data_IF_156550565592
#
_entry.id   IF_156550565592
#
_cell.length_a   1.000
_cell.length_b   1.000
_cell.length_c   1.000
_cell.angle_alpha   90.00
_cell.angle_beta   90.00
_cell.angle_gamma   90.00
#
_symmetry.space_group_name_H-M   'P 1'
#
loop_
_entity.id
_entity.type
_entity.pdbx_description
1 polymer ?
#
# COMPACT_ATOMS: atom_id res chain seq x y z
N UNK A 1 -51.17 -63.98 4.14
CA UNK A 1 -50.86 -62.97 4.45
C UNK A 1 -49.46 -63.05 3.95
N UNK A 2 -48.73 -62.02 3.75
CA UNK A 2 -46.73 -62.11 3.11
C UNK A 2 -45.92 -63.22 2.83
N UNK A 3 -46.10 -63.09 1.64
CA UNK A 3 -44.65 -63.01 0.25
C UNK A 3 -43.16 -62.48 1.27
N UNK A 4 -42.22 -62.46 0.84
CA UNK A 4 -41.48 -64.24 0.38
C UNK A 4 -40.08 -63.80 0.59
N UNK A 5 -39.50 -64.98 0.10
CA UNK A 5 -37.52 -64.80 -0.87
C UNK A 5 -36.57 -63.52 -0.45
N UNK A 6 -35.67 -65.13 -0.72
CA UNK A 6 -33.93 -65.19 -1.20
C UNK A 6 -33.17 -63.49 -0.73
N UNK A 7 -32.00 -64.04 -0.13
CA UNK A 7 -31.28 -63.73 0.47
C UNK A 7 -30.16 -64.00 -0.51
N UNK A 8 -29.62 -63.66 -1.81
CA UNK A 8 -28.74 -63.61 -2.81
C UNK A 8 -27.59 -62.53 -2.88
N UNK A 9 -26.12 -63.24 -2.47
CA UNK A 9 -24.66 -61.95 -2.26
C UNK A 9 -24.70 -61.24 -3.00
N UNK A 10 -24.09 -60.11 -2.44
CA UNK A 10 -23.54 -59.22 -3.48
C UNK A 10 -22.40 -58.31 -2.82
N UNK A 11 -21.46 -58.92 -2.95
CA UNK A 11 -19.90 -58.35 -2.70
C UNK A 11 -19.82 -56.67 -3.43
N UNK A 12 -19.60 -55.62 -2.78
CA UNK A 12 -19.35 -54.22 -3.14
C UNK A 12 -18.19 -53.86 -3.03
N UNK A 13 -17.42 -54.14 -4.04
CA UNK A 13 -16.19 -53.11 -4.31
C UNK A 13 -16.15 -51.74 -4.16
N UNK A 14 -15.66 -50.99 -3.69
CA UNK A 14 -15.48 -49.57 -3.06
C UNK A 14 -14.18 -49.11 -3.62
N UNK A 15 -14.12 -48.92 -5.26
CA UNK A 15 -13.36 -48.07 -5.34
C UNK A 15 -13.02 -46.29 -5.08
N UNK A 16 -11.69 -46.46 -4.07
CA UNK A 16 -11.83 -44.49 -3.58
C UNK A 16 -11.02 -44.31 -5.27
N UNK A 17 -11.63 -43.25 -6.03
CA UNK A 17 -11.31 -42.48 -7.11
C UNK A 17 -10.78 -41.67 -6.28
N UNK A 18 -9.34 -41.16 -5.81
CA UNK A 18 -8.87 -40.57 -5.76
C UNK A 18 -9.25 -39.16 -6.63
N UNK A 19 -10.02 -38.85 -6.51
CA UNK A 19 -9.77 -37.19 -6.99
C UNK A 19 -9.01 -35.78 -6.68
N UNK A 20 -7.51 -35.68 -7.46
CA UNK A 20 -7.05 -34.64 -7.02
C UNK A 20 -8.05 -33.56 -7.12
N UNK A 21 -8.32 -32.54 -6.00
CA UNK A 21 -9.22 -31.34 -6.22
C UNK A 21 -7.91 -30.33 -6.40
N UNK A 22 -7.99 -30.59 -7.74
CA UNK A 22 -6.73 -29.03 -8.17
C UNK A 22 -7.48 -27.73 -8.26
N UNK A 23 -8.11 -27.61 -7.21
CA UNK A 23 -8.40 -26.09 -6.88
C UNK A 23 -7.71 -24.98 -8.41
N UNK A 24 -8.19 -25.00 -9.16
CA UNK A 24 -8.17 -23.97 -10.42
C UNK A 24 -8.16 -22.72 -9.52
N UNK A 25 -7.22 -22.26 -8.75
CA UNK A 25 -7.44 -20.42 -8.67
C UNK A 25 -7.42 -19.91 -10.15
N UNK A 26 -8.87 -19.51 -10.01
CA UNK A 26 -9.47 -18.27 -10.86
C UNK A 26 -8.58 -16.92 -10.92
N UNK A 27 -7.23 -17.13 -11.55
CA UNK A 27 -6.53 -15.86 -11.57
C UNK A 27 -7.49 -14.75 -11.46
N UNK A 28 -8.18 -13.41 -10.71
CA UNK A 28 -8.22 -12.98 -11.32
C UNK A 28 -7.38 -11.87 -12.14
N UNK A 29 -8.33 -11.61 -13.10
CA UNK A 29 -7.25 -10.57 -14.14
C UNK A 29 -6.68 -9.41 -13.68
N UNK A 30 -5.60 -9.40 -13.53
CA UNK A 30 -5.43 -7.79 -12.28
C UNK A 30 -5.21 -6.70 -13.56
N UNK A 31 -6.15 -5.59 -13.07
CA UNK A 31 -6.53 -4.69 -13.94
C UNK A 31 -5.77 -3.49 -13.65
N UNK A 32 -5.41 -2.70 -14.80
CA UNK A 32 -4.64 -0.83 -14.12
C UNK A 32 -5.37 -0.56 -13.79
N UNK A 33 -5.15 0.35 -12.55
CA UNK A 33 -6.07 1.48 -12.16
C UNK A 33 -4.80 2.72 -12.42
N UNK A 34 -5.15 4.10 -13.08
CA UNK A 34 -4.59 4.84 -12.86
C UNK A 34 -5.09 5.96 -11.02
N UNK A 35 -4.33 6.10 -10.70
CA UNK A 35 -4.17 7.04 -9.52
C UNK A 35 -4.08 8.17 -9.29
N UNK A 36 -5.19 9.08 -8.70
CA UNK A 36 -5.33 10.43 -8.21
C UNK A 36 -5.31 10.60 -6.82
N UNK A 37 -5.01 10.70 -5.89
CA UNK A 37 -4.98 11.44 -4.40
C UNK A 37 -4.31 12.73 -4.13
N UNK A 38 -4.86 12.53 -3.18
CA UNK A 38 -4.84 13.85 -2.12
C UNK A 38 -4.60 13.26 -0.64
N UNK A 39 -3.54 13.79 0.03
CA UNK A 39 -3.01 13.56 1.44
C UNK A 39 -2.73 14.51 2.05
N UNK A 40 -2.99 13.97 3.14
CA UNK A 40 -2.71 15.04 4.20
C UNK A 40 -2.34 14.87 5.59
N UNK A 41 -1.15 15.23 5.97
CA UNK A 41 -0.68 14.36 7.41
C UNK A 41 0.75 14.97 8.09
N UNK A 42 0.80 14.76 8.78
CA UNK A 42 1.73 15.19 9.96
C UNK A 42 2.61 14.88 11.01
N UNK A 43 3.43 15.12 11.12
CA UNK A 43 4.40 14.09 12.12
C UNK A 43 3.87 14.18 13.38
N UNK A 44 3.84 12.57 13.98
CA UNK A 44 3.53 12.36 14.94
C UNK A 44 4.31 11.47 16.22
N UNK A 45 5.61 11.32 15.35
CA UNK A 45 6.92 10.84 16.13
C UNK A 45 8.29 10.94 15.38
N UNK A 46 8.69 11.50 15.78
CA UNK A 46 10.49 11.56 15.31
C UNK A 46 11.60 10.94 16.45
N UNK A 47 12.79 10.29 15.49
CA UNK A 47 14.09 10.16 16.51
C UNK A 47 15.28 10.76 15.63
N UNK A 48 15.93 11.48 16.77
CA UNK A 48 17.02 12.47 16.29
C UNK A 48 16.47 13.48 15.72
N UNK A 49 17.61 14.11 15.45
CA UNK A 49 17.60 15.80 15.09
C UNK A 49 17.14 15.89 13.71
N UNK A 50 16.12 15.93 13.03
CA UNK A 50 15.56 16.26 11.80
C UNK A 50 15.65 18.05 11.19
N UNK A 51 16.07 17.99 9.87
CA UNK A 51 16.54 17.15 9.12
C UNK A 51 17.88 16.50 8.96
N UNK A 52 18.82 15.87 10.33
CA UNK A 52 20.18 15.47 9.97
C UNK A 52 19.85 14.14 9.61
N UNK A 53 21.06 13.58 8.75
CA UNK A 53 20.74 11.87 8.26
C UNK A 53 20.53 11.00 9.03
N UNK A 54 20.36 10.13 9.06
CA UNK A 54 19.81 9.12 9.84
C UNK A 54 18.83 9.25 11.19
N UNK A 55 18.16 10.29 10.78
CA UNK A 55 16.94 11.10 11.81
C UNK A 55 15.73 9.84 10.99
N UNK A 56 14.87 9.59 11.87
CA UNK A 56 13.46 9.30 11.57
C UNK A 56 12.10 9.78 12.21
N UNK A 57 11.42 9.76 10.85
CA UNK A 57 10.17 10.48 10.99
C UNK A 57 8.95 9.47 10.93
N UNK A 58 7.64 9.74 11.93
CA UNK A 58 6.56 8.83 10.80
C UNK A 58 5.48 9.73 11.29
N UNK A 59 4.81 10.15 10.11
CA UNK A 59 3.46 10.90 9.71
C UNK A 59 2.19 9.30 9.74
N UNK A 60 1.40 10.62 9.95
CA UNK A 60 0.23 10.08 9.97
C UNK A 60 -0.64 11.36 9.44
N UNK A 61 -2.00 10.61 8.65
CA UNK A 61 -2.90 11.45 8.06
C UNK A 61 -3.86 10.71 6.97
N UNK A 62 -4.90 11.95 6.67
CA UNK A 62 -5.93 11.54 5.91
C UNK A 62 -5.63 11.00 4.45
N UNK A 63 -6.23 10.18 3.45
CA UNK A 63 -6.03 10.07 1.68
C UNK A 63 -7.23 10.30 1.25
N UNK A 64 -6.87 10.46 0.14
CA UNK A 64 -8.69 10.86 -0.54
C UNK A 64 -8.35 10.39 -2.01
N UNK A 65 -8.33 8.66 -2.26
CA UNK A 65 -7.95 8.39 -3.97
C UNK A 65 -9.18 7.72 -4.53
N UNK A 66 -9.14 7.96 -5.56
CA UNK A 66 -9.93 7.50 -6.64
C UNK A 66 -9.97 5.69 -6.64
N UNK A 67 -8.93 5.16 -6.17
CA UNK A 67 -8.90 4.01 -6.10
C UNK A 67 -9.66 3.60 -5.00
N UNK A 68 -9.43 4.03 -3.99
CA UNK A 68 -9.73 3.77 -2.91
C UNK A 68 -10.59 4.20 -1.45
N UNK A 69 -11.15 5.07 -2.27
CA UNK A 69 -12.13 5.95 -1.46
C UNK A 69 -11.50 7.26 -0.55
N UNK A 70 -12.02 7.17 0.57
CA UNK A 70 -11.38 7.63 1.54
C UNK A 70 -10.90 6.89 2.35
N UNK A 71 -9.83 7.39 3.37
CA UNK A 71 -8.72 6.23 3.91
C UNK A 71 -8.18 7.31 4.90
N UNK A 72 -6.71 6.60 5.59
CA UNK A 72 -5.79 6.98 6.27
C UNK A 72 -4.39 6.72 5.52
N UNK A 73 -3.47 6.90 6.17
CA UNK A 73 -2.17 6.56 5.82
C UNK A 73 -1.25 6.92 7.14
N UNK A 74 -0.04 6.09 7.03
CA UNK A 74 1.02 5.81 8.06
C UNK A 74 2.24 6.37 7.39
N UNK A 75 3.40 6.74 7.16
CA UNK A 75 4.72 6.64 6.54
C UNK A 75 5.68 6.64 7.94
N UNK A 76 6.70 5.96 7.64
CA UNK A 76 7.88 6.14 8.22
C UNK A 76 8.83 5.77 7.63
N UNK A 77 9.74 7.71 7.49
CA UNK A 77 10.57 7.78 6.82
C UNK A 77 11.81 8.07 7.24
N UNK A 78 12.64 7.87 7.09
CA UNK A 78 14.67 8.13 7.03
C UNK A 78 15.10 8.95 6.51
N UNK A 79 15.69 10.45 6.89
CA UNK A 79 16.32 11.07 6.50
C UNK A 79 17.62 10.06 5.60
N UNK A 80 18.04 10.41 4.36
CA UNK A 80 19.04 10.33 4.21
C UNK A 80 20.21 11.36 3.81
N UNK A 81 20.47 12.59 4.40
CA UNK A 81 20.79 13.50 3.69
C UNK A 81 20.92 14.71 3.09
N UNK A 82 22.05 15.33 2.78
CA UNK A 82 21.81 16.44 1.58
C UNK A 82 22.21 15.67 0.29
N UNK A 83 21.63 16.35 -0.81
CA UNK A 83 21.75 16.02 -2.30
C UNK A 83 21.73 17.14 -2.58
N UNK A 84 22.28 17.27 -4.39
CA UNK A 84 22.35 18.15 -5.21
C UNK A 84 21.46 19.41 -5.12
N UNK A 85 21.94 20.41 -5.17
CA UNK A 85 20.74 21.44 -5.49
C UNK A 85 20.27 21.99 -4.02
N UNK A 86 20.75 21.84 -2.77
CA UNK A 86 20.02 22.29 -1.21
C UNK A 86 18.86 21.24 -0.89
N UNK A 87 18.76 20.20 -1.66
CA UNK A 87 17.85 19.04 -1.07
C UNK A 87 17.97 18.41 -0.14
N UNK A 88 17.19 17.91 0.12
CA UNK A 88 17.70 16.92 1.52
C UNK A 88 16.59 15.24 1.11
N UNK A 89 17.26 14.36 0.80
CA UNK A 89 17.00 13.10 0.57
C UNK A 89 15.98 12.29 1.85
N UNK A 90 15.03 11.55 1.43
CA UNK A 90 14.57 10.83 2.36
C UNK A 90 14.17 9.74 1.80
N UNK A 91 13.51 8.58 2.78
CA UNK A 91 13.75 7.14 1.98
C UNK A 91 12.37 6.39 2.68
N UNK A 92 11.90 5.42 3.24
CA UNK A 92 10.91 4.85 4.13
C UNK A 92 10.36 3.63 3.13
N UNK A 93 8.65 3.37 4.33
CA UNK A 93 7.54 2.93 3.83
C UNK A 93 6.24 3.51 4.17
N UNK A 94 5.59 3.75 3.25
CA UNK A 94 3.80 4.32 3.35
C UNK A 94 2.91 2.92 3.72
N UNK A 95 1.60 3.31 4.09
CA UNK A 95 0.90 2.17 3.93
C UNK A 95 -0.52 3.09 4.21
N UNK A 96 -1.01 2.84 2.90
CA UNK A 96 -2.59 3.46 2.83
C UNK A 96 -3.58 2.46 3.45
N UNK A 97 -4.64 2.89 4.26
CA UNK A 97 -5.57 2.43 4.68
C UNK A 97 -6.74 2.53 4.39
N UNK A 98 -7.88 1.72 3.55
CA UNK A 98 -9.14 1.88 2.58
C UNK A 98 -9.92 0.64 3.85
N UNK A 99 -11.19 1.64 3.22
CA UNK A 99 -12.19 0.41 3.66
C UNK A 99 -12.34 -1.05 3.38
N UNK A 100 -11.90 -1.55 2.01
CA UNK A 100 -11.69 -2.78 2.00
C UNK A 100 -9.90 -3.02 1.36
N UNK A 101 -9.35 -2.72 2.26
CA UNK A 101 -7.89 -2.94 2.54
C UNK A 101 -7.23 -1.98 2.59
N UNK A 102 -5.70 -2.60 2.10
CA UNK A 102 -4.50 -1.48 2.12
C UNK A 102 -3.35 -1.84 0.99
N UNK A 103 -2.64 -0.78 1.17
CA UNK A 103 -1.90 -0.51 0.00
C UNK A 103 -0.49 -0.23 0.72
N UNK A 104 0.74 -1.13 0.65
CA UNK A 104 1.85 -0.48 0.99
C UNK A 104 3.07 -0.77 -0.33
N UNK A 105 3.92 0.67 0.11
CA UNK A 105 5.19 1.08 -1.11
C UNK A 105 6.05 1.36 0.30
N UNK A 106 7.35 1.56 -1.18
CA UNK A 106 8.25 1.72 -0.73
C UNK A 106 8.87 3.59 -0.87
N UNK A 107 9.01 4.78 -0.19
CA UNK A 107 8.87 5.69 -0.77
C UNK A 107 10.39 6.27 -0.88
N UNK A 108 10.57 7.13 -1.66
CA UNK A 108 12.02 7.72 -2.09
C UNK A 108 11.48 9.12 -2.64
N UNK A 109 11.91 10.26 -2.12
CA UNK A 109 11.60 11.61 -2.05
C UNK A 109 12.94 12.74 -1.86
N UNK A 110 12.77 13.82 -1.85
CA UNK A 110 13.55 15.32 -1.88
C UNK A 110 12.93 15.86 -1.12
N UNK A 111 13.11 16.49 0.01
CA UNK A 111 12.47 17.69 0.63
C UNK A 111 13.20 18.82 0.16
N UNK A 112 12.58 20.24 -0.25
CA UNK A 112 13.52 20.87 -0.61
C UNK A 112 12.87 22.54 0.60
N UNK A 113 14.06 22.91 1.54
CA UNK A 113 13.69 24.42 1.91
C UNK A 113 13.64 25.44 1.06
N UNK A 114 12.22 26.34 1.50
CA UNK A 114 12.45 27.49 0.69
C UNK A 114 12.43 28.84 1.71
N UNK A 115 12.87 29.56 0.59
CA UNK A 115 13.42 31.11 1.62
C UNK A 115 12.05 31.59 2.89
N UNK A 116 10.77 31.14 1.98
CA UNK A 116 10.27 31.59 2.87
C UNK A 116 9.81 30.70 4.04
N UNK A 117 10.30 29.87 4.52
CA UNK A 117 10.03 28.97 5.43
C UNK A 117 9.38 27.60 5.03
N UNK A 118 8.56 27.68 3.57
CA UNK A 118 7.78 26.56 3.49
C UNK A 118 8.91 25.34 3.15
N UNK A 119 8.24 24.17 2.98
CA UNK A 119 9.14 22.98 2.58
C UNK A 119 8.26 22.18 0.81
N UNK A 120 9.03 21.84 0.05
CA UNK A 120 8.41 21.40 -0.96
C UNK A 120 8.66 20.49 -0.76
N UNK A 121 8.03 19.42 -1.16
CA UNK A 121 8.21 17.60 -1.48
C UNK A 121 8.23 17.14 -3.00
N UNK A 122 9.08 16.50 -3.18
CA UNK A 122 8.67 15.57 -4.50
C UNK A 122 9.85 13.75 -4.81
N UNK A 123 8.80 13.38 -4.99
CA UNK A 123 9.39 11.76 -5.12
C UNK A 123 8.39 10.66 -5.66
N UNK A 124 8.49 9.36 -5.43
CA UNK A 124 7.96 8.60 -5.84
C UNK A 124 7.44 7.12 -4.81
N UNK A 125 6.64 6.56 -5.15
CA UNK A 125 6.20 5.32 -4.11
C UNK A 125 6.10 4.01 -5.03
N UNK A 126 6.54 3.19 -4.82
CA UNK A 126 6.88 1.52 -5.51
C UNK A 126 6.03 0.74 -4.38
N UNK A 127 4.56 0.89 -5.40
CA UNK A 127 3.22 -0.44 -4.48
C UNK A 127 4.31 -1.80 -3.94
N UNK A 128 4.10 -1.93 -3.27
CA UNK A 128 4.94 -3.51 -2.79
C UNK A 128 4.09 -4.78 -2.21
N UNK A 129 2.98 -4.07 -1.88
CA UNK A 129 2.01 -4.93 -1.07
C UNK A 129 0.71 -4.43 -1.80
N UNK A 130 -0.46 -5.91 -0.94
CA UNK A 130 -1.64 -4.83 -0.67
C UNK A 130 -2.79 -6.06 0.07
N UNK A 131 -3.56 -5.54 0.78
CA UNK A 131 -4.44 -6.53 1.18
C UNK A 131 -5.81 -6.69 0.65
N UNK A 132 -6.77 -7.76 1.09
CA UNK A 132 -8.33 -7.81 0.48
C UNK A 132 -8.74 -7.45 -0.45
N UNK A 133 -9.09 -6.27 -1.48
CA UNK A 133 -9.46 -5.62 -2.79
C UNK A 133 -7.85 -5.53 -3.49
N UNK A 134 -6.76 -5.53 -2.65
CA UNK A 134 -6.33 -4.89 -3.24
C UNK A 134 -4.49 -5.83 -3.06
N UNK A 135 -4.95 -7.25 -3.04
CA UNK A 135 -3.81 -8.39 -2.75
C UNK A 135 -3.44 -8.22 -4.22
N UNK A 136 -1.86 -8.28 -3.67
CA UNK A 136 -1.02 -8.73 -5.11
C UNK A 136 -0.76 -7.55 -6.05
N UNK A 137 -1.33 -5.99 -5.31
CA UNK A 137 -1.31 -4.92 -5.77
C UNK A 137 0.58 -4.38 -5.86
N UNK A 138 0.94 -3.83 -7.42
CA UNK A 138 1.92 -3.51 -7.86
C UNK A 138 1.75 -2.25 -8.70
N UNK A 139 2.67 -1.20 -8.68
CA UNK A 139 2.79 -0.37 -9.45
C UNK A 139 3.71 1.16 -8.49
N UNK A 140 3.49 2.33 -9.56
CA UNK A 140 4.37 3.18 -8.96
C UNK A 140 3.55 4.57 -8.96
N UNK A 141 3.51 5.20 -7.90
CA UNK A 141 3.40 6.31 -7.91
C UNK A 141 4.50 7.61 -7.79
N UNK A 142 4.01 8.81 -8.43
CA UNK A 142 4.37 9.91 -8.36
C UNK A 142 3.88 10.57 -7.16
N UNK A 143 4.63 11.30 -6.52
CA UNK A 143 4.04 12.50 -5.25
C UNK A 143 4.81 13.84 -5.45
N UNK A 144 4.37 14.68 -5.11
CA UNK A 144 4.78 16.39 -4.97
C UNK A 144 3.97 16.67 -3.90
N UNK A 145 4.30 17.36 -3.27
CA UNK A 145 3.62 18.43 -1.83
C UNK A 145 4.47 19.26 -0.97
N UNK A 146 3.80 20.62 -0.45
CA UNK A 146 3.85 21.59 0.15
C UNK A 146 3.41 20.96 1.86
N UNK A 147 4.67 21.61 2.64
CA UNK A 147 4.18 22.21 4.16
C UNK A 147 4.73 23.41 4.36
N UNK A 148 3.89 24.39 5.01
CA UNK A 148 4.19 25.38 5.84
C UNK A 148 5.82 25.94 6.50
N UNK A 149 6.11 24.44 6.71
CA UNK A 149 7.01 24.05 7.54
C UNK A 149 7.47 22.64 8.40
N UNK A 150 8.26 22.63 9.23
CA UNK A 150 8.37 21.63 9.72
C UNK A 150 7.65 21.14 10.67
N UNK A 151 6.78 19.86 10.97
CA UNK A 151 5.80 19.37 11.99
C UNK A 151 4.47 20.19 11.61
N UNK A 152 4.44 20.79 10.63
CA UNK A 152 2.84 21.01 9.88
C UNK A 152 2.39 20.24 8.83
N UNK A 153 1.29 20.83 8.98
CA UNK A 153 0.84 19.47 7.83
C UNK A 153 1.23 19.96 6.41
N UNK A 154 1.26 18.73 6.25
CA UNK A 154 2.15 18.41 4.67
C UNK A 154 0.74 17.88 3.60
N UNK A 155 0.51 18.54 2.41
CA UNK A 155 -0.45 18.69 1.43
C UNK A 155 0.18 17.82 0.63
N UNK A 156 0.07 16.81 0.13
CA UNK A 156 0.62 16.02 -1.04
C UNK A 156 -0.62 15.49 -2.02
N UNK A 157 -0.40 15.61 -3.27
CA UNK A 157 -0.78 15.13 -4.21
C UNK A 157 -0.21 14.01 -4.89
N UNK A 158 -0.46 13.38 -5.38
CA UNK A 158 -0.48 11.63 -6.05
C UNK A 158 -0.89 11.30 -7.11
N UNK A 159 0.40 11.11 -8.11
CA UNK A 159 -0.25 10.55 -9.61
C UNK A 159 0.62 9.22 -10.03
N UNK A 160 -0.26 8.03 -10.93
CA UNK A 160 0.43 7.04 -11.37
C UNK A 160 -0.76 5.68 -11.21
N UNK A 161 0.13 4.50 -11.34
CA UNK A 161 -0.56 3.23 -11.90
C UNK A 161 -0.06 2.53 -10.83
N UNK A 162 -1.35 1.79 -9.56
CA UNK A 162 -1.22 0.73 -9.82
C UNK A 162 -2.54 -0.89 -10.45
N UNK A 163 -1.81 -1.72 -10.17
CA UNK A 163 -2.22 -2.97 -11.17
C UNK A 163 -2.84 -4.16 -9.56
N UNK A 164 -4.13 -4.79 -9.69
CA UNK A 164 -4.59 -5.39 -8.73
C UNK A 164 -5.86 -6.28 -9.54
#
# INVERSE_FOLDING_TARGET
>A
MLKPIASIVALLALAVFGVPLAQAKTRHKSSAHKVTALVQEAEISQTGSVPAAGSTVTNAGTNKSNVGGNGANVDHLTVTGPVAGGKIGFTGKGTAFFAHGSVSGKIQGTATPQPDGTINYAGTTTITAGTDRYKGAKGKITFTGTSPGLGKVTTIHQTGTITY
#
